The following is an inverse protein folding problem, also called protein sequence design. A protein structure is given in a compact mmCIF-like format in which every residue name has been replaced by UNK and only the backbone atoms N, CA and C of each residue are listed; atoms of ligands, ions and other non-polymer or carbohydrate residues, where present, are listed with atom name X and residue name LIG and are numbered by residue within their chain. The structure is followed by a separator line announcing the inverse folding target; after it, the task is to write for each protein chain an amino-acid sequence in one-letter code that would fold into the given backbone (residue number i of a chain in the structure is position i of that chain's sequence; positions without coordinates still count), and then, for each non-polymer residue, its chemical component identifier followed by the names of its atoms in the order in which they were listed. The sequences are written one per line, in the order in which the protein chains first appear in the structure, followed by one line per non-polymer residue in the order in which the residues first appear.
data_IF_124215392748
#
_entry.id   IF_124215392748
#
_cell.length_a   1.000
_cell.length_b   1.000
_cell.length_c   1.000
_cell.angle_alpha   90.00
_cell.angle_beta   90.00
_cell.angle_gamma   90.00
#
_symmetry.space_group_name_H-M   'P 1'
#
loop_
_entity.id
_entity.type
_entity.pdbx_description
1 polymer ?
#
# COMPACT_ATOMS: atom_id res chain seq x y z
N UNK A 1 21.39 6.14 11.66
CA UNK A 1 19.65 6.40 11.61
C UNK A 1 18.97 5.23 11.56
N UNK A 2 17.89 5.63 13.18
CA UNK A 2 17.56 4.63 13.44
C UNK A 2 16.23 4.61 12.88
N UNK A 3 15.67 3.38 12.00
CA UNK A 3 13.74 3.34 11.89
C UNK A 3 12.69 3.88 13.51
N UNK A 4 11.48 4.63 13.33
CA UNK A 4 10.63 4.80 14.08
C UNK A 4 9.56 3.91 13.41
N UNK A 5 8.72 3.44 14.64
CA UNK A 5 7.44 2.32 14.23
C UNK A 5 6.32 3.06 14.65
N UNK A 6 5.37 3.11 14.05
CA UNK A 6 3.92 3.92 14.54
C UNK A 6 3.07 3.35 14.12
N UNK A 7 1.93 2.97 15.27
CA UNK A 7 1.09 1.74 14.80
C UNK A 7 0.05 2.65 14.13
N UNK A 8 -0.63 2.68 13.55
CA UNK A 8 -2.02 2.99 13.19
C UNK A 8 -3.24 1.97 12.99
N UNK A 9 -4.43 2.48 13.23
CA UNK A 9 -5.47 1.73 12.27
C UNK A 9 -6.65 2.30 11.08
N UNK A 10 -6.11 1.48 10.27
CA UNK A 10 -6.76 1.96 8.94
C UNK A 10 -8.00 1.58 8.82
N UNK A 11 -8.52 2.45 8.00
CA UNK A 11 -10.31 2.53 8.21
C UNK A 11 -10.63 1.60 6.82
N UNK A 12 -8.98 1.17 5.69
CA UNK A 12 -9.67 0.16 4.98
C UNK A 12 -8.35 -0.74 4.68
N UNK A 13 -8.30 -1.60 4.18
CA UNK A 13 -6.71 -2.13 3.92
C UNK A 13 -6.62 -2.90 1.95
N UNK A 14 -7.51 -3.34 1.60
CA UNK A 14 -7.58 -3.93 0.17
C UNK A 14 -7.48 -2.33 -0.87
N UNK A 15 -6.74 -2.01 -1.83
CA UNK A 15 -7.20 -1.17 -2.95
C UNK A 15 -7.45 -1.63 -4.21
N UNK A 16 -8.64 -1.47 -4.52
CA UNK A 16 -9.45 -1.76 -5.86
C UNK A 16 -8.53 -1.26 -6.70
N UNK A 17 -7.72 -2.06 -8.14
CA UNK A 17 -7.20 -1.37 -9.00
C UNK A 17 -8.12 -1.20 -10.33
N UNK A 18 -7.80 -0.40 -11.01
CA UNK A 18 -8.76 0.34 -12.33
C UNK A 18 -9.11 -0.67 -13.23
N UNK A 19 -7.84 -1.40 -13.30
CA UNK A 19 -7.40 -2.47 -14.26
C UNK A 19 -6.97 -3.37 -13.51
N UNK A 20 -6.92 -4.73 -14.13
CA UNK A 20 -6.43 -6.13 -13.66
C UNK A 20 -4.69 -5.40 -13.65
N UNK A 21 -3.75 -5.80 -12.35
CA UNK A 21 -2.16 -5.88 -13.24
C UNK A 21 -2.25 -6.77 -14.38
N UNK A 22 -1.47 -6.69 -15.54
CA UNK A 22 -0.93 -7.41 -16.34
C UNK A 22 -0.04 -8.66 -16.19
N UNK A 23 0.69 -8.22 -15.75
CA UNK A 23 1.52 -8.92 -14.85
C UNK A 23 1.42 -10.25 -13.61
N UNK A 24 0.71 -9.82 -12.60
CA UNK A 24 0.16 -10.22 -11.39
C UNK A 24 -1.58 -10.66 -11.66
N UNK A 25 -2.08 -10.13 -13.05
CA UNK A 25 -4.14 -10.74 -13.21
C UNK A 25 -3.94 -10.25 -12.11
N UNK A 26 -3.76 -9.26 -11.14
CA UNK A 26 -4.42 -8.86 -9.77
C UNK A 26 -5.40 -7.68 -9.93
N UNK A 27 -6.35 -8.21 -9.10
CA UNK A 27 -7.72 -7.12 -9.34
C UNK A 27 -7.27 -6.17 -7.93
N UNK A 28 -6.88 -6.67 -6.83
CA UNK A 28 -6.34 -5.55 -5.64
C UNK A 28 -5.01 -5.84 -5.19
N UNK A 29 -4.69 -4.48 -4.37
CA UNK A 29 -3.05 -4.64 -3.65
C UNK A 29 -3.91 -4.20 -2.27
N UNK A 30 -2.53 -4.93 -1.50
CA UNK A 30 -2.58 -4.77 -0.25
C UNK A 30 -1.61 -3.89 0.48
N UNK A 31 -1.26 -2.82 1.45
CA UNK A 31 -0.51 -2.77 2.06
C UNK A 31 -0.49 -2.23 3.47
N UNK A 32 0.13 -3.62 4.24
CA UNK A 32 -0.19 -2.80 5.38
C UNK A 32 0.97 -2.48 6.56
N UNK A 33 2.30 -1.84 5.73
CA UNK A 33 2.97 -1.10 5.86
C UNK A 33 3.67 0.53 5.65
N UNK A 34 3.39 1.57 5.63
CA UNK A 34 3.71 2.69 4.99
C UNK A 34 5.62 3.21 5.35
N UNK A 35 5.99 3.52 4.60
CA UNK A 35 7.83 4.29 4.90
C UNK A 35 8.71 2.95 4.50
N UNK A 36 9.62 2.77 4.18
CA UNK A 36 10.97 2.34 4.53
C UNK A 36 12.01 2.45 5.13
N UNK A 37 12.96 1.39 6.08
CA UNK A 37 13.80 1.78 6.74
C UNK A 37 15.39 2.73 5.63
N UNK A 38 15.43 2.26 4.24
CA UNK A 38 16.15 2.54 3.49
C UNK A 38 16.38 3.31 2.42
N UNK A 39 15.03 4.25 2.84
CA UNK A 39 14.95 5.49 1.83
C UNK A 39 15.17 5.57 0.29
N UNK A 40 15.94 4.51 0.07
CA UNK A 40 16.48 4.24 -1.51
C UNK A 40 16.64 5.36 -2.47
N UNK A 41 17.43 6.28 -3.28
CA UNK A 41 17.21 6.72 -3.80
C UNK A 41 16.92 6.35 -5.61
N UNK A 42 16.96 5.48 -5.43
CA UNK A 42 16.65 4.34 -7.02
C UNK A 42 14.86 3.87 -6.34
N UNK A 43 14.52 3.94 -5.36
CA UNK A 43 13.42 3.18 -5.04
C UNK A 43 12.30 4.11 -6.09
N UNK A 44 11.19 2.61 -6.70
CA UNK A 44 10.46 3.09 -7.57
C UNK A 44 9.47 4.01 -6.41
N UNK A 45 9.32 3.74 -5.33
CA UNK A 45 8.18 4.71 -4.40
C UNK A 45 7.96 5.97 -4.39
N UNK A 46 9.50 6.55 -4.66
CA UNK A 46 9.81 7.78 -4.25
C UNK A 46 9.62 8.38 -5.65
N UNK A 47 9.64 7.51 -6.51
CA UNK A 47 10.01 8.39 -8.38
C UNK A 47 8.62 9.11 -9.02
N UNK A 48 8.75 9.85 -8.80
CA UNK A 48 7.61 10.97 -9.42
C UNK A 48 6.53 10.84 -9.71
N UNK A 49 6.69 9.72 -11.17
CA UNK A 49 5.71 9.38 -11.73
C UNK A 49 5.14 7.99 -11.23
N UNK A 50 5.57 7.73 -10.37
CA UNK A 50 4.58 6.24 -9.49
C UNK A 50 4.68 6.80 -7.75
N UNK A 51 5.21 7.85 -7.55
CA UNK A 51 4.57 8.00 -5.91
C UNK A 51 3.06 8.37 -5.60
N UNK A 52 2.52 7.36 -5.09
CA UNK A 52 0.63 7.71 -4.67
C UNK A 52 0.80 9.27 -4.23
N UNK A 53 -0.13 9.38 -3.87
CA UNK A 53 -0.84 10.22 -3.07
C UNK A 53 -0.01 10.50 -1.76
N UNK A 54 -0.10 9.64 -1.41
CA UNK A 54 0.39 8.75 -0.23
C UNK A 54 2.09 9.28 0.13
N UNK A 55 2.93 9.73 -0.56
CA UNK A 55 3.99 9.88 -0.70
C UNK A 55 4.25 10.87 -1.36
N UNK A 56 4.19 12.05 -0.77
CA UNK A 56 4.40 13.43 -1.39
C UNK A 56 5.61 13.50 -1.49
N UNK A 57 6.13 13.64 -0.63
CA UNK A 57 8.08 13.28 -0.81
C UNK A 57 9.47 12.05 -0.45
N UNK A 58 10.36 11.87 -1.21
CA UNK A 58 11.19 10.71 -0.26
C UNK A 58 11.44 11.09 1.16
N UNK A 59 11.54 12.09 1.79
CA UNK A 59 11.51 12.74 2.62
C UNK A 59 10.63 11.99 3.91
N UNK A 60 9.29 11.92 3.56
CA UNK A 60 8.28 11.12 4.21
C UNK A 60 7.76 9.30 4.00
N UNK A 61 8.81 8.98 3.26
CA UNK A 61 9.26 7.54 3.15
C UNK A 61 10.28 7.26 4.01
N UNK A 62 11.46 7.81 4.32
CA UNK A 62 12.06 7.99 5.42
C UNK A 62 11.85 7.67 6.33
N UNK A 63 12.50 6.42 7.34
CA UNK A 63 13.25 6.47 8.54
C UNK A 63 11.54 6.37 9.88
N UNK A 64 10.32 6.61 9.56
CA UNK A 64 9.11 6.33 10.06
C UNK A 64 7.99 5.20 9.34
N UNK A 65 8.35 4.12 9.95
CA UNK A 65 7.34 3.18 9.42
C UNK A 65 6.34 2.96 10.21
N UNK A 66 4.87 3.58 9.10
CA UNK A 66 3.37 3.34 10.20
C UNK A 66 3.19 1.87 9.58
N UNK A 67 3.23 1.03 10.92
CA UNK A 67 2.20 -0.40 10.41
C UNK A 67 0.86 -0.12 11.00
N UNK A 68 -0.19 -0.43 10.22
CA UNK A 68 -1.53 -1.14 10.21
C UNK A 68 -1.75 -2.21 10.77
N UNK A 69 -1.80 -1.78 12.31
CA UNK A 69 -2.23 -3.12 13.14
C UNK A 69 -3.03 -3.81 12.84
N UNK A 70 -4.63 -3.35 12.64
CA UNK A 70 -5.49 -3.95 12.58
C UNK A 70 -5.73 -4.71 10.92
N UNK A 71 -4.47 -4.43 10.14
CA UNK A 71 -4.28 -5.05 8.91
C UNK A 71 -5.21 -6.78 8.35
N UNK A 72 -4.59 -7.37 9.16
CA UNK A 72 -4.95 -8.44 9.16
C UNK A 72 -6.35 -8.65 9.04
N UNK A 73 -6.83 -8.01 10.51
CA UNK A 73 -8.83 -8.45 10.82
C UNK A 73 -9.26 -7.68 9.86
N UNK A 74 -8.99 -6.43 9.16
CA UNK A 74 -9.86 -5.58 8.36
C UNK A 74 -9.61 -6.49 6.86
N UNK A 75 -9.06 -7.14 6.58
CA UNK A 75 -8.36 -7.82 5.33
C UNK A 75 -8.96 -8.70 4.90
N UNK A 76 -9.62 -9.92 6.85
CA UNK A 76 -10.66 -10.54 6.09
C UNK A 76 -11.85 -10.50 6.39
N UNK A 77 -12.12 -9.44 6.65
CA UNK A 77 -13.74 -8.95 6.71
C UNK A 77 -13.75 -8.27 5.14
N UNK A 78 -12.90 -7.49 4.68
CA UNK A 78 -13.14 -7.24 3.35
C UNK A 78 -12.93 -8.01 2.12
N UNK A 79 -12.47 -9.19 2.20
CA UNK A 79 -12.23 -10.45 1.55
C UNK A 79 -13.44 -11.30 1.38
N UNK A 80 -14.30 -11.60 2.23
CA UNK A 80 -15.69 -12.48 2.57
C UNK A 80 -16.51 -11.75 1.67
N UNK A 81 -16.71 -10.57 1.21
CA UNK A 81 -17.57 -10.26 0.07
C UNK A 81 -17.35 -10.67 -1.18
N UNK A 82 -16.18 -10.57 -1.32
CA UNK A 82 -15.62 -11.06 -2.97
C UNK A 82 -15.45 -11.58 -4.01
N UNK A 83 -15.92 -11.61 -5.10
CA UNK A 83 -16.09 -13.04 -5.83
C UNK A 83 -14.76 -13.57 -6.18
N UNK A 84 -15.15 -14.98 -6.62
CA UNK A 84 -13.55 -15.93 -6.83
C UNK A 84 -12.82 -15.54 -7.90
N UNK A 85 -12.99 -14.76 -8.74
CA UNK A 85 -12.49 -14.51 -9.60
C UNK A 85 -11.38 -13.08 -9.54
N UNK A 86 -11.55 -12.54 -8.05
CA UNK A 86 -11.21 -11.32 -7.67
C UNK A 86 -9.41 -11.63 -6.80
N UNK A 87 -9.58 -12.91 -6.44
CA UNK A 87 -8.35 -12.86 -5.06
C UNK A 87 -7.32 -12.92 -5.66
N UNK A 88 -6.63 -12.96 -6.59
CA UNK A 88 -5.65 -12.20 -7.12
C UNK A 88 -5.17 -11.00 -6.33
N UNK A 89 -4.22 -11.16 -4.96
CA UNK A 89 -3.79 -9.91 -4.23
C UNK A 89 -2.32 -10.11 -4.14
N UNK A 90 -2.13 -8.70 -4.87
CA UNK A 90 -1.06 -8.45 -4.42
C UNK A 90 -0.44 -7.38 -3.57
N UNK A 91 1.19 -7.95 -2.11
CA UNK A 91 1.46 -7.11 -1.18
C UNK A 91 1.93 -6.25 -1.87
N UNK A 92 2.52 -4.98 -1.09
CA UNK A 92 3.25 -4.35 -1.60
C UNK A 92 2.76 -2.82 -2.38
N UNK A 93 3.36 -1.94 -2.55
CA UNK A 93 3.02 -0.44 -3.00
C UNK A 93 2.61 -0.80 -4.45
N UNK A 94 1.41 0.23 -4.16
CA UNK A 94 1.10 0.40 -5.92
C UNK A 94 2.10 0.91 -6.85
N UNK A 95 2.39 0.34 -7.97
CA UNK A 95 2.79 1.27 -9.00
C UNK A 95 2.03 1.95 -10.21
N UNK A 96 0.85 2.06 -9.57
CA UNK A 96 -0.29 2.73 -10.51
C UNK A 96 -1.23 3.89 -9.25
N UNK A 97 -1.35 5.12 -10.24
CA UNK A 97 -2.08 6.21 -9.85
C UNK A 97 -3.46 5.11 -8.91
N UNK A 98 -3.92 5.36 -8.04
CA UNK A 98 -5.13 5.29 -6.58
C UNK A 98 -5.62 6.37 -6.82
N UNK A 99 -7.37 6.15 -7.18
CA UNK A 99 -8.01 6.90 -6.71
C UNK A 99 -8.23 7.15 -5.28
N UNK A 100 -7.88 9.04 -5.28
CA UNK A 100 -8.23 9.91 -4.37
C UNK A 100 -8.89 9.23 -2.93
N UNK A 101 -8.05 9.50 -1.55
CA UNK A 101 -9.11 9.48 -0.45
C UNK A 101 -9.24 8.67 0.06
N UNK A 102 -8.35 7.97 1.07
CA UNK A 102 -8.76 6.88 1.88
C UNK A 102 -7.52 7.07 3.41
N UNK A 103 -7.92 7.97 4.38
CA UNK A 103 -6.99 7.94 5.29
C UNK A 103 -8.62 6.70 5.77
#
# INVERSE_FOLDING_TARGET
MKAEYLSVEARTVLNRLRRRDEWYSCAYTVNPYRGCEFACPYCYDVAERWRGPYHARPEELSWKIFVKRNAAKKLREEIKGKKAGHRLLRLGHRPLPASRGKI
#
